data_IF_353431501490
#
_entry.id   IF_353431501490
#
_cell.length_a   1.000
_cell.length_b   1.000
_cell.length_c   1.000
_cell.angle_alpha   90.00
_cell.angle_beta   90.00
_cell.angle_gamma   90.00
#
_symmetry.space_group_name_H-M   'P 1'
#
loop_
_entity.id
_entity.type
_entity.pdbx_description
1 polymer ?
#
# COMPACT_ATOMS: atom_id res chain seq x y z
N UNK A 1 -2.68 -15.73 4.90
CA UNK A 1 -3.49 -15.23 5.86
C UNK A 1 -4.29 -14.34 5.35
N UNK A 2 -6.14 -14.01 5.92
CA UNK A 2 -7.15 -13.44 5.35
C UNK A 2 -7.12 -12.20 5.17
N UNK A 3 -6.22 -11.31 5.65
CA UNK A 3 -6.19 -9.84 5.18
C UNK A 3 -6.37 -9.35 4.10
N UNK A 4 -5.27 -9.72 3.09
CA UNK A 4 -5.43 -9.43 1.66
C UNK A 4 -6.28 -10.41 0.66
N UNK A 5 -6.60 -11.73 1.24
CA UNK A 5 -6.92 -12.42 0.26
C UNK A 5 -7.96 -11.90 -0.84
N UNK A 6 -9.03 -11.25 -0.10
CA UNK A 6 -10.09 -10.30 -0.91
C UNK A 6 -9.62 -9.54 -2.21
N UNK A 7 -8.62 -8.97 -1.94
CA UNK A 7 -8.02 -7.68 -2.73
C UNK A 7 -7.20 -8.32 -3.64
N UNK A 8 -6.50 -9.87 -3.28
CA UNK A 8 -6.16 -10.57 -4.04
C UNK A 8 -6.55 -11.09 -5.13
N UNK A 9 -8.20 -12.15 -4.90
CA UNK A 9 -8.60 -12.62 -5.64
C UNK A 9 -9.37 -11.71 -6.45
N UNK A 10 -9.82 -10.33 -6.19
CA UNK A 10 -10.53 -9.46 -7.37
C UNK A 10 -9.21 -8.82 -8.34
N UNK A 11 -8.21 -8.81 -7.88
CA UNK A 11 -6.98 -8.78 -8.91
C UNK A 11 -7.05 -9.42 -9.62
N UNK A 12 -6.95 -10.75 -9.05
CA UNK A 12 -6.68 -11.85 -10.11
C UNK A 12 -7.81 -11.96 -11.24
N UNK A 13 -9.50 -12.02 -10.76
CA UNK A 13 -10.45 -12.24 -11.82
C UNK A 13 -10.36 -10.98 -12.33
N UNK A 14 -9.76 -9.51 -12.41
CA UNK A 14 -9.78 -8.86 -13.34
C UNK A 14 -8.21 -8.62 -14.23
N UNK A 15 -7.36 -9.88 -13.80
CA UNK A 15 -6.31 -9.98 -14.39
C UNK A 15 -5.45 -11.43 -14.64
N UNK A 16 -5.71 -12.46 -14.70
CA UNK A 16 -5.46 -13.73 -14.88
C UNK A 16 -3.82 -13.53 -14.71
N UNK A 17 -2.98 -12.57 -15.45
CA UNK A 17 -1.62 -12.59 -15.54
C UNK A 17 -1.01 -11.56 -14.50
N UNK A 18 -1.70 -11.11 -13.64
CA UNK A 18 -1.42 -9.92 -12.62
C UNK A 18 0.05 -11.06 -11.74
N UNK A 19 0.76 -10.21 -11.32
CA UNK A 19 1.72 -11.01 -10.25
C UNK A 19 1.88 -10.39 -8.90
N UNK A 20 1.33 -10.45 -8.50
CA UNK A 20 1.16 -9.83 -6.57
C UNK A 20 2.05 -10.29 -5.75
N UNK A 21 2.19 -9.44 -4.85
CA UNK A 21 2.88 -9.71 -3.41
C UNK A 21 1.89 -8.87 -2.44
N UNK A 22 1.99 -9.54 -1.59
CA UNK A 22 0.45 -9.24 -0.08
C UNK A 22 1.48 -9.20 1.01
N UNK A 23 1.26 -8.07 2.14
CA UNK A 23 1.81 -7.79 3.22
C UNK A 23 0.43 -7.31 3.89
N UNK A 24 0.86 -7.98 4.98
CA UNK A 24 -0.29 -7.98 6.32
C UNK A 24 0.93 -7.83 7.48
N UNK A 25 0.39 -5.83 7.58
CA UNK A 25 1.45 -5.46 8.78
C UNK A 25 0.61 -5.00 9.97
N UNK A 26 0.01 -5.47 10.74
CA UNK A 26 -0.91 -5.01 12.02
C UNK A 26 -0.09 -4.39 13.06
N UNK A 27 1.60 -4.39 12.92
CA UNK A 27 2.43 -3.11 13.38
C UNK A 27 2.11 -1.78 12.90
N UNK A 28 2.18 -1.99 11.34
CA UNK A 28 1.35 -0.17 10.48
C UNK A 28 0.53 0.17 10.84
N UNK A 29 -0.84 -0.72 11.46
CA UNK A 29 -1.78 0.10 11.94
C UNK A 29 -1.72 0.35 13.21
N UNK A 30 -0.80 -0.26 14.33
CA UNK A 30 -1.17 0.09 15.82
C UNK A 30 -0.50 1.15 15.62
N UNK A 31 0.71 1.90 14.79
CA UNK A 31 1.79 2.81 14.63
C UNK A 31 0.79 4.05 14.33
N UNK A 32 -0.03 3.60 13.64
CA UNK A 32 -0.80 5.27 12.72
C UNK A 32 -1.83 5.48 13.96
N UNK A 33 -2.68 4.43 14.50
CA UNK A 33 -3.32 4.71 15.62
C UNK A 33 -3.01 5.46 16.83
N UNK A 34 -1.76 4.90 16.85
CA UNK A 34 -0.99 6.00 17.93
C UNK A 34 -0.56 7.61 17.17
N UNK A 35 -1.07 7.65 16.11
CA UNK A 35 -0.26 9.35 15.85
C UNK A 35 0.86 9.11 15.60
N UNK A 36 1.35 7.88 15.57
CA UNK A 36 3.69 8.04 15.12
C UNK A 36 3.32 8.86 14.24
N UNK A 37 4.55 9.60 13.64
CA UNK A 37 4.54 10.84 12.52
C UNK A 37 5.07 9.43 11.64
N UNK A 38 4.29 10.06 10.08
CA UNK A 38 4.98 8.92 8.84
C UNK A 38 6.39 8.92 8.49
N UNK A 39 7.15 9.54 8.92
CA UNK A 39 8.43 9.58 8.52
C UNK A 39 9.22 8.63 9.86
N UNK A 40 8.66 8.36 10.80
CA UNK A 40 9.29 7.84 12.13
C UNK A 40 8.67 6.39 11.89
N UNK A 41 7.21 6.40 11.07
CA UNK A 41 7.05 4.99 11.12
C UNK A 41 7.41 4.15 10.02
N UNK A 42 8.18 4.94 8.59
CA UNK A 42 8.54 4.11 7.89
C UNK A 42 9.76 4.15 7.68
N UNK A 43 10.65 4.38 8.81
CA UNK A 43 12.24 3.60 9.55
C UNK A 43 11.42 2.72 10.75
N UNK A 44 11.05 3.12 11.26
CA UNK A 44 10.79 2.06 12.91
C UNK A 44 10.86 0.91 12.15
N UNK A 45 9.42 0.78 10.60
CA UNK A 45 9.20 -1.09 10.23
C UNK A 45 10.05 -1.03 9.13
N UNK A 46 10.85 -0.67 8.65
CA UNK A 46 12.19 -0.75 8.13
C UNK A 46 10.93 -0.83 6.19
N UNK A 47 9.90 0.06 6.02
CA UNK A 47 9.52 0.47 4.81
C UNK A 47 10.27 0.77 3.71
N UNK A 48 11.29 1.52 4.03
CA UNK A 48 12.21 1.44 3.12
C UNK A 48 12.69 0.42 2.82
N UNK A 49 12.90 -0.80 3.22
CA UNK A 49 13.38 -1.79 2.84
C UNK A 49 12.77 -2.69 1.79
N UNK A 50 11.18 -2.67 2.00
CA UNK A 50 10.20 -3.33 1.21
C UNK A 50 9.99 -2.28 0.22
N UNK A 51 9.90 -0.50 0.07
CA UNK A 51 10.12 -0.12 -0.97
C UNK A 51 11.10 -0.22 -2.34
N UNK A 52 12.31 -1.11 -1.36
CA UNK A 52 13.87 -0.45 -2.11
C UNK A 52 13.51 -2.27 -3.07
N UNK A 53 13.09 -3.07 -2.30
CA UNK A 53 13.10 -4.54 -2.52
C UNK A 53 11.88 -4.90 -3.92
N UNK A 54 10.75 -3.71 -3.45
CA UNK A 54 10.05 -3.83 -4.55
C UNK A 54 10.17 -3.16 -6.02
N UNK A 55 11.27 -2.05 -5.87
CA UNK A 55 12.04 -1.63 -6.87
C UNK A 55 12.75 -2.18 -7.79
N UNK A 56 13.50 -3.25 -6.95
CA UNK A 56 14.71 -4.05 -7.49
C UNK A 56 13.66 -5.26 -8.39
N UNK A 57 12.42 -5.45 -7.94
CA UNK A 57 11.41 -6.28 -8.15
C UNK A 57 10.43 -6.14 -9.77
N UNK A 58 10.83 -4.57 -10.12
CA UNK A 58 10.33 -4.07 -10.96
C UNK A 58 8.67 -3.84 -10.91
N UNK A 59 7.98 -3.69 -9.47
CA UNK A 59 6.56 -4.09 -9.10
C UNK A 59 6.18 -2.37 -9.31
N UNK A 60 4.92 -2.32 -10.64
CA UNK A 60 4.12 -1.69 -11.43
C UNK A 60 3.38 -0.66 -10.00
N UNK A 61 3.07 -1.24 -9.16
CA UNK A 61 2.49 -0.10 -8.18
C UNK A 61 2.33 -0.63 -7.14
N UNK A 62 2.34 -0.09 -5.89
CA UNK A 62 1.86 -0.49 -4.83
C UNK A 62 0.31 0.05 -4.23
N UNK A 63 -0.61 -0.82 -4.00
CA UNK A 63 -1.99 -0.46 -3.53
C UNK A 63 -2.12 -0.72 -2.10
N UNK A 64 -2.51 0.26 -1.84
CA UNK A 64 -2.68 0.91 -0.08
C UNK A 64 -4.18 -0.38 0.22
N UNK A 65 -4.19 -1.41 0.71
CA UNK A 65 -5.07 -2.12 0.89
C UNK A 65 -5.97 -1.83 2.23
N UNK A 66 -5.75 -0.83 3.00
CA UNK A 66 -6.29 -0.35 4.01
C UNK A 66 -6.44 1.17 4.20
N UNK A 67 -7.55 1.35 5.15
CA UNK A 67 -8.23 3.06 4.94
C UNK A 67 -7.07 3.56 5.76
N UNK A 68 -5.88 2.43 6.86
CA UNK A 68 -5.57 3.51 7.53
C UNK A 68 -4.31 3.91 6.86
N UNK A 69 -3.93 3.31 5.24
CA UNK A 69 -2.68 3.48 4.85
C UNK A 69 -2.42 4.77 4.22
N UNK A 70 -3.54 5.64 3.69
CA UNK A 70 -3.29 6.83 3.00
C UNK A 70 -2.60 7.71 3.96
N UNK A 71 -2.63 7.49 5.03
CA UNK A 71 -1.59 8.03 6.07
C UNK A 71 -0.37 7.99 5.68
N UNK A 72 0.10 7.24 4.97
CA UNK A 72 1.51 7.17 4.54
C UNK A 72 1.91 7.87 3.06
N UNK A 73 0.79 8.26 2.64
CA UNK A 73 1.34 8.45 1.07
C UNK A 73 2.16 9.01 0.64
N UNK A 74 2.01 10.35 1.36
CA UNK A 74 3.70 11.35 1.03
C UNK A 74 4.89 10.78 1.06
N UNK A 75 4.70 10.04 2.09
CA UNK A 75 6.19 9.48 2.90
C UNK A 75 6.45 8.53 1.90
N UNK A 76 5.51 7.56 1.30
CA UNK A 76 5.85 6.66 0.41
C UNK A 76 6.30 7.37 -1.02
N UNK A 77 4.96 8.06 -1.30
CA UNK A 77 5.48 8.50 -2.69
C UNK A 77 6.98 9.81 -2.64
N UNK A 78 7.69 9.74 -1.65
CA UNK A 78 8.57 11.08 -1.73
C UNK A 78 9.81 10.17 -1.88
N UNK A 79 9.61 8.53 -1.74
CA UNK A 79 10.96 8.13 -1.55
C UNK A 79 10.63 6.76 -2.38
N UNK A 80 9.94 6.29 -3.35
CA UNK A 80 9.97 5.46 -4.33
C UNK A 80 9.52 6.77 -6.00
N UNK A 81 10.05 5.70 -6.85
CA UNK A 81 9.55 5.88 -8.03
C UNK A 81 7.89 5.37 -8.58
N UNK A 82 7.84 4.07 -7.72
CA UNK A 82 6.67 3.09 -7.78
C UNK A 82 5.17 3.68 -7.52
N UNK A 83 3.93 3.79 -8.21
CA UNK A 83 2.94 4.31 -7.96
C UNK A 83 2.59 3.96 -6.99
N UNK A 84 2.31 4.66 -6.02
CA UNK A 84 1.35 4.12 -4.46
C UNK A 84 -0.23 4.81 -5.42
N UNK A 85 -1.21 3.26 -5.12
CA UNK A 85 -2.68 4.28 -5.35
C UNK A 85 -3.18 3.52 -4.12
N UNK A 86 -3.91 4.61 -3.83
CA UNK A 86 -5.10 4.36 -2.65
C UNK A 86 -6.72 4.29 -3.79
N UNK A 87 -7.17 3.28 -3.34
CA UNK A 87 -8.56 2.95 -3.63
C UNK A 87 -9.41 4.45 -3.36
N UNK A 88 -9.42 4.94 -2.21
CA UNK A 88 -10.16 5.70 -2.15
C UNK A 88 -10.71 7.04 -2.71
N UNK A 89 -9.20 7.36 -3.81
CA UNK A 89 -9.40 9.14 -4.72
C UNK A 89 -10.01 7.99 -5.78
N UNK A 90 -10.27 6.97 -6.48
CA UNK A 90 -10.64 6.12 -7.55
C UNK A 90 -12.65 6.44 -7.24
N UNK A 91 -12.63 5.94 -5.58
CA UNK A 91 -14.28 6.11 -5.54
C UNK A 91 -14.99 7.45 -5.45
N UNK A 92 -14.31 8.49 -4.93
CA UNK A 92 -14.20 9.69 -5.11
C UNK A 92 -14.86 10.22 -6.53
N UNK A 93 -13.61 10.03 -7.64
CA UNK A 93 -13.63 10.46 -8.83
C UNK A 93 -15.00 9.50 -9.78
N UNK A 94 -15.76 8.43 -9.29
CA UNK A 94 -16.58 7.49 -9.56
C UNK A 94 -17.90 8.19 -9.28
N UNK A 95 -17.78 8.80 -7.78
CA UNK A 95 -18.89 9.27 -7.28
C UNK A 95 -19.16 11.25 -7.92
N UNK A 96 -18.37 11.53 -8.67
CA UNK A 96 -18.79 12.73 -9.43
C UNK A 96 -18.91 12.60 -10.54
N UNK A 97 -19.27 11.19 -10.99
CA UNK A 97 -20.00 10.84 -12.46
C UNK A 97 -21.37 10.60 -12.33
#
# INVERSE_FOLDING_TARGET
GQACAKIETILEEANEGIRIWSLSALPLVEEIEKATPPRVIYHKLALEKIVGWAEEMDVEGILLGCTHFPYLIDVLTRNTRIPIIDPAERMIEKLRK
#
